data_IF_191880156606
#
_entry.id   IF_191880156606
#
_cell.length_a   1.000
_cell.length_b   1.000
_cell.length_c   1.000
_cell.angle_alpha   90.00
_cell.angle_beta   90.00
_cell.angle_gamma   90.00
#
_symmetry.space_group_name_H-M   'P 1'
#
loop_
_entity.id
_entity.type
_entity.pdbx_description
1 polymer ?
#
# COMPACT_ATOMS: atom_id res chain seq x y z
N UNK A 1 0.20 -19.36 -6.54
CA UNK A 1 -0.35 -19.53 -6.14
C UNK A 1 -1.33 -20.29 -5.11
N UNK A 2 -0.14 -20.92 -4.74
CA UNK A 2 -0.89 -21.97 -3.61
C UNK A 2 -0.81 -21.10 -2.16
N UNK A 3 0.69 -20.31 -2.06
CA UNK A 3 0.66 -19.87 -0.38
C UNK A 3 -0.45 -19.08 0.02
N UNK A 4 -1.04 -18.14 -0.50
CA UNK A 4 -2.43 -17.25 -0.45
C UNK A 4 -3.56 -18.63 0.62
N UNK A 5 -3.71 -19.56 -0.26
CA UNK A 5 -4.66 -20.84 0.22
C UNK A 5 -4.41 -20.98 1.57
N UNK A 6 -2.76 -20.95 2.22
CA UNK A 6 -2.11 -21.78 3.36
C UNK A 6 -1.83 -20.18 4.45
N UNK A 7 -1.80 -18.96 3.83
CA UNK A 7 -1.68 -17.86 4.64
C UNK A 7 -2.41 -17.78 6.04
N UNK A 8 -4.08 -17.35 5.41
CA UNK A 8 -5.24 -17.17 6.28
C UNK A 8 -5.41 -18.04 7.02
N UNK A 9 -5.36 -19.73 6.62
CA UNK A 9 -5.37 -20.42 8.13
C UNK A 9 -4.46 -20.72 8.75
N UNK A 10 -3.29 -20.62 8.63
CA UNK A 10 -2.24 -20.55 9.14
C UNK A 10 -2.15 -19.10 10.21
N UNK A 11 -2.47 -18.03 9.80
CA UNK A 11 -2.70 -17.04 10.97
C UNK A 11 -3.84 -16.81 11.89
N UNK A 12 -4.98 -17.25 11.25
CA UNK A 12 -5.82 -18.12 12.37
C UNK A 12 -5.41 -19.00 12.87
N UNK A 13 -5.06 -19.97 12.91
CA UNK A 13 -4.39 -21.25 13.67
C UNK A 13 -3.41 -20.32 14.70
N UNK A 14 -2.47 -20.08 14.31
CA UNK A 14 -1.82 -19.08 15.10
C UNK A 14 -2.18 -18.15 16.29
N UNK A 15 -3.29 -17.41 15.90
CA UNK A 15 -4.46 -16.81 16.96
C UNK A 15 -5.08 -17.21 17.80
N UNK A 16 -5.31 -18.61 17.39
CA UNK A 16 -6.38 -19.68 18.18
C UNK A 16 -4.64 -20.09 19.07
N UNK A 17 -3.76 -20.72 18.99
CA UNK A 17 -2.87 -21.36 19.98
C UNK A 17 -2.57 -20.38 20.78
N UNK A 18 -2.59 -19.05 20.48
CA UNK A 18 -1.81 -17.60 21.33
C UNK A 18 -3.08 -17.15 22.28
N UNK A 19 -4.20 -17.58 21.47
CA UNK A 19 -5.11 -17.28 22.59
C UNK A 19 -5.49 -17.94 23.74
N UNK A 20 -5.67 -17.65 25.31
CA UNK A 20 -5.31 -17.55 26.62
C UNK A 20 -7.17 -18.58 26.60
N UNK A 21 -8.00 -18.83 26.14
CA UNK A 21 -9.15 -19.46 26.47
C UNK A 21 -9.43 -20.35 24.60
N UNK A 22 -8.34 -21.09 24.43
CA UNK A 22 -8.91 -22.03 23.40
C UNK A 22 -10.45 -22.27 23.18
N UNK A 23 -10.99 -23.05 24.23
CA UNK A 23 -12.43 -23.51 24.36
C UNK A 23 -12.97 -22.04 24.06
N UNK A 24 -13.21 -21.24 24.23
CA UNK A 24 -14.27 -20.07 23.89
C UNK A 24 -13.90 -19.08 22.77
N UNK A 25 -12.77 -19.58 21.81
CA UNK A 25 -12.62 -19.26 20.88
C UNK A 25 -13.26 -18.23 20.01
N UNK A 26 -14.00 -16.89 19.83
CA UNK A 26 -15.10 -16.68 18.94
C UNK A 26 -15.11 -16.95 17.32
N UNK A 27 -15.24 -18.22 17.00
CA UNK A 27 -15.08 -18.07 15.43
C UNK A 27 -16.40 -17.93 14.58
N UNK A 28 -17.20 -17.18 15.02
CA UNK A 28 -18.03 -16.42 14.50
C UNK A 28 -18.23 -15.32 14.36
N UNK A 29 -17.16 -14.25 14.89
CA UNK A 29 -16.39 -13.14 14.95
C UNK A 29 -15.40 -13.59 13.59
N UNK A 30 -14.95 -14.15 13.61
CA UNK A 30 -13.63 -14.71 13.19
C UNK A 30 -14.12 -14.58 11.53
N UNK A 31 -15.27 -15.98 11.26
CA UNK A 31 -15.75 -15.79 10.18
C UNK A 31 -16.50 -14.59 9.49
N UNK A 32 -17.12 -13.74 10.31
CA UNK A 32 -18.13 -12.48 10.10
C UNK A 32 -16.84 -11.16 9.80
N UNK A 33 -15.45 -11.35 10.09
CA UNK A 33 -14.14 -10.95 10.09
C UNK A 33 -13.87 -10.93 8.78
N UNK A 34 -13.26 -12.08 8.34
CA UNK A 34 -12.59 -12.66 7.16
C UNK A 34 -13.99 -12.64 5.86
N UNK A 35 -15.15 -12.87 6.35
CA UNK A 35 -16.29 -12.94 5.06
C UNK A 35 -16.12 -11.32 4.73
N UNK A 36 -16.28 -10.55 6.12
CA UNK A 36 -15.74 -8.91 5.90
C UNK A 36 -14.74 -8.35 5.05
N UNK A 37 -13.68 -9.23 5.08
CA UNK A 37 -12.22 -8.80 4.35
C UNK A 37 -12.37 -9.25 2.67
N UNK A 38 -12.62 -10.72 2.58
CA UNK A 38 -12.74 -10.86 1.42
C UNK A 38 -13.87 -9.84 0.78
N UNK A 39 -15.05 -9.76 1.36
CA UNK A 39 -16.05 -8.69 0.44
C UNK A 39 -15.37 -7.19 0.09
N UNK A 40 -14.62 -6.92 0.78
CA UNK A 40 -13.72 -5.64 1.17
C UNK A 40 -12.80 -5.60 -0.34
N UNK A 41 -11.61 -6.90 -0.03
CA UNK A 41 -10.60 -6.95 -1.62
C UNK A 41 -11.67 -7.65 -2.36
N UNK A 42 -12.95 -7.64 -2.93
CA UNK A 42 -13.68 -7.98 -3.62
C UNK A 42 -14.18 -6.34 -4.67
N UNK A 43 -14.45 -5.76 -3.62
CA UNK A 43 -15.24 -4.21 -3.51
C UNK A 43 -13.95 -3.86 -4.39
N UNK A 44 -13.02 -3.28 -3.63
CA UNK A 44 -11.48 -2.73 -3.93
C UNK A 44 -11.10 -3.63 -5.20
N UNK A 45 -11.18 -4.67 -5.68
CA UNK A 45 -10.08 -5.18 -6.56
C UNK A 45 -10.63 -5.53 -8.15
N UNK A 46 -12.17 -5.84 -7.61
CA UNK A 46 -12.94 -6.27 -8.90
C UNK A 46 -13.57 -5.64 -9.08
N UNK A 47 -14.17 -4.42 -8.62
CA UNK A 47 -15.31 -2.96 -9.20
C UNK A 47 -14.41 -2.26 -9.61
N UNK A 48 -14.72 -2.03 -10.75
CA UNK A 48 -14.19 -1.36 -11.51
C UNK A 48 -14.35 0.60 -11.38
N UNK A 49 -15.61 0.67 -10.69
CA UNK A 49 -16.03 2.28 -10.64
C UNK A 49 -15.10 2.34 -9.11
N UNK A 50 -14.53 1.16 -8.08
CA UNK A 50 -13.77 2.17 -7.16
C UNK A 50 -11.83 1.74 -7.41
N UNK A 51 -11.49 1.05 -8.46
CA UNK A 51 -10.17 1.10 -8.36
C UNK A 51 -10.34 2.39 -9.87
N UNK A 52 -11.27 2.73 -10.41
CA UNK A 52 -11.25 4.07 -11.23
C UNK A 52 -11.08 5.45 -9.73
N UNK A 53 -11.61 5.04 -8.94
CA UNK A 53 -11.65 6.00 -7.45
C UNK A 53 -10.53 6.13 -6.61
N UNK A 54 -9.93 5.03 -6.33
CA UNK A 54 -8.33 4.99 -6.54
C UNK A 54 -7.57 5.34 -7.05
N UNK A 55 -7.51 5.26 -8.38
CA UNK A 55 -6.69 5.33 -9.37
C UNK A 55 -7.12 7.30 -9.38
N UNK A 56 -8.12 7.77 -9.61
CA UNK A 56 -8.07 9.26 -9.10
C UNK A 56 -7.71 10.09 -7.86
N UNK A 57 -7.53 9.13 -6.71
CA UNK A 57 -6.89 9.54 -5.47
C UNK A 57 -5.11 9.39 -6.16
N UNK A 58 -4.65 8.26 -6.44
CA UNK A 58 -3.83 8.48 -6.79
C UNK A 58 -2.75 9.28 -7.90
N UNK A 59 -3.74 9.78 -8.81
CA UNK A 59 -3.35 11.14 -9.74
C UNK A 59 -3.69 12.31 -9.02
N UNK A 60 -4.44 12.77 -7.91
CA UNK A 60 -4.10 13.47 -6.76
C UNK A 60 -3.03 13.75 -5.54
N UNK A 61 -2.41 12.15 -5.53
CA UNK A 61 -0.75 12.65 -4.95
C UNK A 61 0.01 13.14 -5.29
N UNK A 62 -0.23 12.68 -6.88
CA UNK A 62 1.41 12.39 -8.06
C UNK A 62 1.13 14.36 -8.54
N UNK A 63 -0.42 14.53 -8.58
CA UNK A 63 -0.09 16.00 -8.43
C UNK A 63 0.42 17.02 -7.73
N UNK A 64 0.15 16.44 -6.56
CA UNK A 64 0.84 17.52 -5.39
C UNK A 64 2.32 17.20 -5.06
N UNK A 65 2.79 15.87 -5.41
CA UNK A 65 3.88 15.73 -5.46
C UNK A 65 4.77 16.25 -6.61
N UNK A 66 4.76 16.29 -7.49
CA UNK A 66 4.91 16.89 -8.78
C UNK A 66 5.10 18.74 -8.52
N UNK A 67 3.63 19.49 -7.86
CA UNK A 67 3.92 20.55 -7.81
C UNK A 67 4.92 20.98 -6.30
N UNK A 68 5.28 19.95 -5.24
CA UNK A 68 6.07 19.92 -4.35
C UNK A 68 7.80 19.93 -5.38
N UNK A 69 7.65 18.87 -5.68
CA UNK A 69 9.07 19.08 -7.14
C UNK A 69 9.28 20.39 -7.57
N UNK A 70 8.24 21.07 -8.36
CA UNK A 70 8.50 22.23 -9.13
C UNK A 70 8.79 23.71 -7.72
N UNK A 71 8.07 23.51 -7.00
CA UNK A 71 8.57 24.33 -5.95
C UNK A 71 9.89 24.19 -4.95
N UNK A 72 10.35 22.98 -4.61
CA UNK A 72 11.60 22.46 -4.61
C UNK A 72 13.03 23.17 -5.52
N UNK A 73 12.38 22.37 -6.36
CA UNK A 73 13.50 22.81 -7.58
C UNK A 73 13.69 24.47 -7.65
N UNK A 74 12.80 24.96 -7.38
CA UNK A 74 12.56 26.77 -7.79
C UNK A 74 13.28 27.29 -6.64
N UNK A 75 13.42 26.89 -5.36
CA UNK A 75 13.91 27.67 -4.26
C UNK A 75 15.10 27.01 -4.45
N UNK A 76 15.40 25.83 -4.42
CA UNK A 76 16.82 24.95 -4.07
C UNK A 76 17.55 24.46 -5.13
N UNK A 77 17.17 24.59 -6.39
CA UNK A 77 17.66 24.01 -8.04
C UNK A 77 17.93 22.93 -7.74
N UNK A 78 19.18 22.50 -8.32
CA UNK A 78 19.51 20.69 -8.12
C UNK A 78 19.06 20.10 -6.66
N UNK A 79 19.30 20.82 -5.53
CA UNK A 79 18.81 19.92 -4.51
C UNK A 79 17.41 19.85 -4.38
N UNK A 80 16.77 20.55 -4.76
CA UNK A 80 15.25 20.50 -5.24
C UNK A 80 14.64 19.33 -6.03
N UNK A 81 15.82 18.79 -7.21
CA UNK A 81 15.32 17.57 -7.86
C UNK A 81 15.42 18.51 -9.15
N UNK A 82 15.86 19.88 -9.21
CA UNK A 82 15.93 20.82 -10.83
C UNK A 82 17.05 20.02 -11.34
N UNK A 83 17.34 20.47 -12.17
CA UNK A 83 18.80 20.14 -13.38
C UNK A 83 20.22 20.08 -13.06
N UNK A 84 20.83 18.91 -12.99
CA UNK A 84 22.22 19.19 -12.38
C UNK A 84 22.98 20.35 -13.30
N UNK A 85 23.84 20.91 -12.59
CA UNK A 85 24.64 22.14 -13.27
C UNK A 85 25.92 21.32 -13.28
N UNK A 86 26.08 20.28 -14.01
CA UNK A 86 27.11 19.72 -13.64
C UNK A 86 26.92 18.22 -14.38
N UNK A 87 27.94 17.82 -15.11
CA UNK A 87 28.43 16.16 -15.95
C UNK A 87 27.80 15.38 -15.32
N UNK A 88 26.81 14.45 -15.11
CA UNK A 88 26.08 13.35 -14.30
C UNK A 88 26.97 12.18 -15.29
N UNK A 89 28.24 11.77 -14.57
CA UNK A 89 29.17 10.32 -15.08
C UNK A 89 28.47 9.15 -14.46
N UNK A 90 27.53 9.73 -13.66
CA UNK A 90 27.22 7.82 -12.55
C UNK A 90 25.65 8.36 -12.35
N UNK A 91 24.75 8.36 -13.18
CA UNK A 91 23.38 8.42 -12.14
C UNK A 91 22.78 7.78 -11.52
N UNK A 92 23.64 6.22 -11.48
CA UNK A 92 22.65 5.61 -10.13
C UNK A 92 23.06 5.75 -9.29
N UNK A 93 24.32 6.97 -8.93
CA UNK A 93 25.22 7.55 -7.77
C UNK A 93 24.43 8.86 -7.29
N UNK A 94 23.71 9.54 -8.07
CA UNK A 94 23.23 10.85 -7.64
C UNK A 94 22.31 10.73 -6.67
N UNK A 95 22.42 10.42 -5.60
CA UNK A 95 21.05 10.74 -4.57
C UNK A 95 21.26 12.17 -4.25
N UNK A 96 19.75 12.72 -4.20
CA UNK A 96 19.69 14.06 -3.58
C UNK A 96 18.96 14.39 -2.66
#
# INVERSE_FOLDING_TARGET
MSQALFGVPAIVLLAWLASSNRRRFPLRLVAGGLIAQFLLAALLLKLPMVQDALLLANRLVLGVEAATAAGTSMVFGFLGGGAAPFDVTAPQHSFV
#
